data_IF_790991953630
#
_entry.id   IF_790991953630
#
_cell.length_a   1.000
_cell.length_b   1.000
_cell.length_c   1.000
_cell.angle_alpha   90.00
_cell.angle_beta   90.00
_cell.angle_gamma   90.00
#
_symmetry.space_group_name_H-M   'P 1'
#
loop_
_entity.id
_entity.type
_entity.pdbx_description
1 polymer ?
#
# COMPACT_ATOMS: atom_id res chain seq x y z
N UNK A 1 -10.85 -5.17 -3.79
CA UNK A 1 -11.35 -6.79 -3.05
C UNK A 1 -12.61 -7.15 -3.53
N UNK A 2 -12.58 -9.09 -3.76
CA UNK A 2 -14.08 -9.29 -3.70
C UNK A 2 -14.60 -9.75 -2.43
N UNK A 3 -16.05 -9.10 -2.72
CA UNK A 3 -16.86 -9.90 -1.43
C UNK A 3 -17.55 -11.23 -1.82
N UNK A 4 -17.01 -11.90 -0.68
CA UNK A 4 -17.22 -13.41 -0.96
C UNK A 4 -18.98 -13.84 0.00
N UNK A 5 -19.30 -12.87 0.25
CA UNK A 5 -21.00 -13.13 0.03
C UNK A 5 -21.84 -13.43 -0.36
N UNK A 6 -22.83 -14.40 -0.56
CA UNK A 6 -23.63 -14.03 -1.72
C UNK A 6 -25.05 -13.27 -1.76
N UNK A 7 -25.20 -12.95 -2.84
CA UNK A 7 -25.51 -12.27 -2.90
C UNK A 7 -27.25 -12.08 -2.72
N UNK A 8 -27.82 -11.21 -2.10
CA UNK A 8 -29.42 -11.49 -1.58
C UNK A 8 -30.35 -11.74 -2.44
N UNK A 9 -29.53 -11.44 -4.22
CA UNK A 9 -30.48 -11.21 -5.31
C UNK A 9 -30.01 -13.02 -6.45
N UNK A 10 -29.49 -13.82 -5.69
CA UNK A 10 -29.46 -15.27 -6.23
C UNK A 10 -28.36 -15.29 -7.77
N UNK A 11 -27.72 -14.04 -7.89
CA UNK A 11 -26.55 -14.20 -8.60
C UNK A 11 -25.21 -15.13 -8.15
N UNK A 12 -24.34 -15.75 -8.99
CA UNK A 12 -23.28 -16.15 -8.40
C UNK A 12 -22.28 -15.50 -8.83
N UNK A 13 -22.18 -14.34 -9.44
CA UNK A 13 -21.30 -13.44 -9.96
C UNK A 13 -20.78 -12.80 -8.54
N UNK A 14 -19.37 -13.05 -8.56
CA UNK A 14 -18.31 -12.37 -7.72
C UNK A 14 -18.73 -10.49 -7.19
N UNK A 15 -18.98 -10.12 -6.58
CA UNK A 15 -19.33 -9.09 -5.99
C UNK A 15 -18.06 -7.82 -5.82
N UNK A 16 -17.89 -7.07 -6.51
CA UNK A 16 -16.57 -6.00 -6.35
C UNK A 16 -17.24 -5.10 -5.07
N UNK A 17 -15.94 -5.08 -4.26
CA UNK A 17 -16.32 -4.13 -3.05
C UNK A 17 -15.95 -2.45 -3.81
N UNK A 18 -16.81 -1.92 -2.86
CA UNK A 18 -16.61 -0.45 -3.32
C UNK A 18 -15.66 0.10 -3.81
N UNK A 19 -15.79 0.87 -5.33
CA UNK A 19 -14.35 1.41 -5.81
C UNK A 19 -13.94 3.17 -4.91
N UNK A 20 -13.16 2.69 -4.26
CA UNK A 20 -12.78 3.76 -3.19
C UNK A 20 -11.82 4.79 -3.82
N UNK A 21 -11.81 5.19 -5.21
CA UNK A 21 -11.25 6.39 -5.70
C UNK A 21 -10.71 6.15 -6.97
N UNK A 22 -10.44 7.67 -7.83
CA UNK A 22 -9.80 7.72 -8.63
C UNK A 22 -9.32 9.44 -8.67
N UNK A 23 -8.11 9.58 -8.07
CA UNK A 23 -7.50 10.95 -8.50
C UNK A 23 -5.72 10.31 -8.27
N UNK A 24 -5.36 9.49 -9.21
CA UNK A 24 -3.89 8.77 -9.04
C UNK A 24 -3.05 10.56 -9.66
N UNK A 25 -3.02 10.86 -8.30
CA UNK A 25 -1.73 12.05 -8.46
C UNK A 25 -0.57 11.51 -8.53
N UNK A 26 0.18 11.81 -9.68
CA UNK A 26 1.49 11.20 -9.49
C UNK A 26 2.51 11.97 -8.21
N UNK A 27 3.68 11.58 -7.72
CA UNK A 27 4.52 12.14 -7.12
C UNK A 27 6.26 11.42 -7.98
N UNK A 28 7.06 12.54 -7.83
CA UNK A 28 8.67 12.15 -8.01
C UNK A 28 9.67 11.23 -6.89
N UNK A 29 10.55 10.02 -7.13
CA UNK A 29 11.43 9.90 -6.39
C UNK A 29 12.10 9.87 -7.10
N UNK A 30 13.63 10.20 -6.97
CA UNK A 30 14.80 10.42 -7.64
C UNK A 30 14.61 10.60 -8.92
N UNK A 31 13.60 11.27 -9.61
CA UNK A 31 13.26 11.42 -11.06
C UNK A 31 12.60 10.97 -11.66
N UNK A 32 12.26 9.34 -10.98
CA UNK A 32 10.90 8.49 -11.29
C UNK A 32 9.65 8.83 -10.78
N UNK A 33 9.17 9.10 -11.77
CA UNK A 33 7.36 9.55 -11.76
C UNK A 33 7.07 8.37 -11.58
N UNK A 34 5.88 8.36 -10.18
CA UNK A 34 5.27 7.17 -9.72
C UNK A 34 3.84 7.25 -9.68
N UNK A 35 3.04 6.37 -9.56
CA UNK A 35 1.28 6.25 -9.38
C UNK A 35 1.26 5.01 -8.08
N UNK A 36 0.34 6.04 -7.21
CA UNK A 36 0.26 5.35 -6.03
C UNK A 36 -0.69 4.25 -6.10
N UNK A 37 -1.28 4.18 -7.33
CA UNK A 37 -2.50 2.94 -7.74
C UNK A 37 -1.20 1.70 -8.59
N UNK A 38 0.32 2.14 -8.30
CA UNK A 38 0.44 1.02 -9.02
C UNK A 38 1.11 0.36 -7.66
N UNK A 39 1.32 1.10 -6.24
CA UNK A 39 1.98 0.93 -5.04
C UNK A 39 0.60 -0.21 -4.57
N UNK A 40 -0.43 0.41 -4.92
CA UNK A 40 -1.83 -0.55 -4.42
C UNK A 40 -2.55 -2.15 -4.91
N UNK A 41 -2.27 -1.93 -6.23
CA UNK A 41 -1.83 -2.86 -6.68
C UNK A 41 -0.64 -4.02 -6.73
N UNK A 42 0.34 -3.66 -6.20
CA UNK A 42 1.10 -4.76 -5.65
C UNK A 42 0.70 -5.49 -4.17
N UNK A 43 0.51 -4.04 -3.38
CA UNK A 43 0.25 -4.47 -2.26
C UNK A 43 -1.28 -5.49 -1.65
N UNK A 44 -2.35 -5.14 -2.82
CA UNK A 44 -3.36 -5.54 -2.51
C UNK A 44 -3.36 -7.31 -3.40
N UNK A 45 -2.25 -7.72 -4.13
CA UNK A 45 -2.10 -9.23 -4.77
C UNK A 45 -2.09 -9.73 -3.28
N UNK A 46 -1.50 -9.39 -2.45
CA UNK A 46 -0.57 -10.39 -1.51
C UNK A 46 -2.16 -10.03 -0.19
N UNK A 47 -2.55 -11.48 0.24
CA UNK A 47 -3.74 -12.07 0.70
C UNK A 47 -3.50 -11.37 2.63
N UNK A 48 -2.12 -11.43 2.84
CA UNK A 48 -1.63 -11.17 3.96
C UNK A 48 -1.57 -9.97 4.20
N UNK A 49 -1.50 -9.05 3.46
CA UNK A 49 -1.89 -7.35 3.58
C UNK A 49 -3.23 -7.06 3.98
N UNK A 50 -3.15 -6.13 4.74
CA UNK A 50 -4.78 -5.34 5.00
C UNK A 50 -5.21 -4.33 4.39
N UNK A 51 -5.71 -3.44 4.60
CA UNK A 51 -6.46 -2.57 3.53
C UNK A 51 -5.57 -1.01 4.12
N UNK A 52 -5.01 -1.08 5.03
CA UNK A 52 -4.49 0.53 5.22
C UNK A 52 -2.66 0.48 4.89
N UNK A 53 -2.59 1.62 4.18
CA UNK A 53 -1.20 1.80 4.27
C UNK A 53 -0.59 3.17 3.94
N UNK A 54 -0.11 3.40 4.15
CA UNK A 54 0.96 4.63 4.13
C UNK A 54 2.29 4.79 2.72
N UNK A 55 2.32 5.86 2.07
CA UNK A 55 3.60 5.85 1.00
C UNK A 55 4.40 7.13 1.83
N UNK A 56 5.37 7.55 2.31
CA UNK A 56 6.36 8.45 2.82
C UNK A 56 7.77 8.88 1.91
N UNK A 57 7.88 10.12 1.14
CA UNK A 57 8.98 10.23 0.81
C UNK A 57 9.35 11.65 1.49
N UNK A 58 10.31 11.02 2.05
CA UNK A 58 11.27 11.71 2.51
C UNK A 58 12.13 12.76 1.62
N UNK A 59 12.46 13.75 0.92
CA UNK A 59 12.72 14.56 0.34
C UNK A 59 14.22 15.10 0.63
N UNK A 60 15.66 15.07 0.00
CA UNK A 60 16.85 15.19 0.32
C UNK A 60 18.15 15.40 -0.51
N UNK A 61 19.12 16.31 -0.24
CA UNK A 61 20.19 16.51 -1.07
C UNK A 61 20.68 15.58 -1.74
N UNK A 62 21.20 14.15 -0.97
CA UNK A 62 21.24 13.13 -0.94
C UNK A 62 20.30 12.03 -2.02
N UNK A 63 19.15 12.00 -1.86
CA UNK A 63 18.31 11.60 -2.57
C UNK A 63 17.03 10.85 -1.62
N UNK A 64 15.79 11.35 -3.02
CA UNK A 64 14.59 10.99 -2.02
C UNK A 64 14.47 9.73 -1.27
N UNK A 65 14.16 9.41 -0.16
CA UNK A 65 13.77 8.18 0.45
C UNK A 65 12.53 7.64 0.58
N UNK A 66 12.28 6.71 -0.09
CA UNK A 66 10.72 6.11 -0.16
C UNK A 66 10.44 5.17 0.92
N UNK A 67 9.56 5.30 1.77
CA UNK A 67 9.27 4.51 2.96
C UNK A 67 7.65 4.02 2.96
N UNK A 68 7.04 2.66 2.31
CA UNK A 68 5.71 2.44 2.85
C UNK A 68 5.55 1.61 4.16
N UNK A 69 4.86 1.85 4.24
CA UNK A 69 4.14 1.39 5.75
C UNK A 69 2.66 0.80 5.30
N UNK A 70 2.33 -0.20 6.27
CA UNK A 70 1.42 -1.20 5.61
C UNK A 70 1.01 -2.08 6.56
N UNK A 71 -0.29 -2.14 7.33
CA UNK A 71 -0.88 -3.50 7.98
C UNK A 71 -0.93 -4.84 7.26
N UNK A 72 -0.32 -5.49 8.06
CA UNK A 72 -1.17 -7.07 7.46
C UNK A 72 -2.49 -7.17 7.79
N UNK A 73 -3.24 -8.00 6.76
CA UNK A 73 -4.62 -8.18 7.79
C UNK A 73 -5.08 -9.10 8.63
N UNK A 74 -4.07 -10.03 9.31
CA UNK A 74 -4.08 -10.53 10.49
C UNK A 74 -2.43 -10.17 11.40
N UNK A 75 -2.51 -10.51 12.65
CA UNK A 75 -1.25 -10.14 13.52
C UNK A 75 -0.23 -11.45 13.31
N UNK A 76 0.62 -11.11 12.50
CA UNK A 76 1.93 -12.02 11.99
C UNK A 76 2.89 -11.63 13.23
N UNK A 77 3.32 -13.37 12.84
CA UNK A 77 4.66 -13.58 13.57
C UNK A 77 6.11 -12.67 13.13
N UNK A 78 6.97 -12.73 13.56
CA UNK A 78 8.06 -11.85 13.07
C UNK A 78 8.66 -12.11 11.84
N UNK A 79 8.79 -13.80 11.54
CA UNK A 79 9.15 -14.48 10.77
C UNK A 79 8.03 -14.08 9.41
N UNK A 80 7.00 -14.17 9.62
CA UNK A 80 5.63 -14.11 8.43
C UNK A 80 5.72 -12.46 8.17
N UNK A 81 6.05 -11.93 8.88
CA UNK A 81 6.47 -10.47 8.85
C UNK A 81 7.30 -9.54 7.91
N UNK A 82 8.71 -10.63 8.15
CA UNK A 82 9.64 -10.14 7.38
C UNK A 82 9.72 -10.97 6.12
N UNK A 83 9.27 -11.98 5.84
CA UNK A 83 9.35 -12.25 4.85
C UNK A 83 7.85 -11.45 3.66
N UNK A 84 7.34 -11.38 4.50
CA UNK A 84 6.40 -10.36 3.73
C UNK A 84 6.87 -9.06 3.08
N UNK A 85 7.89 -8.32 3.87
CA UNK A 85 8.48 -7.40 3.98
C UNK A 85 9.48 -7.64 2.69
N UNK A 86 10.14 -8.63 2.30
CA UNK A 86 10.78 -8.76 1.86
C UNK A 86 9.93 -8.82 0.08
N UNK A 87 9.06 -9.79 0.38
CA UNK A 87 8.46 -9.76 -0.32
C UNK A 87 7.74 -8.67 -1.42
N UNK A 88 7.26 -7.80 -0.51
CA UNK A 88 6.66 -6.42 -0.74
C UNK A 88 7.86 -5.77 -1.59
N UNK A 89 8.92 -5.32 -1.35
CA UNK A 89 9.80 -4.74 -1.53
C UNK A 89 10.25 -5.04 -2.88
N UNK A 90 10.55 -6.43 -2.92
CA UNK A 90 10.97 -6.83 -4.43
C UNK A 90 9.36 -6.68 -5.38
N UNK A 91 8.65 -6.95 -5.00
CA UNK A 91 7.32 -7.19 -5.95
C UNK A 91 7.30 -5.80 -6.04
N UNK A 92 7.50 -4.82 -5.36
CA UNK A 92 7.31 -3.23 -5.33
C UNK A 92 8.33 -2.08 -6.41
N UNK A 93 9.64 -2.98 -5.94
CA UNK A 93 11.09 -2.39 -6.70
C UNK A 93 10.60 -2.89 -8.37
N UNK A 94 10.06 -4.16 -8.65
CA UNK A 94 9.55 -4.22 -10.21
C UNK A 94 8.93 -3.10 -10.77
N UNK A 95 7.51 -2.85 -9.91
CA UNK A 95 6.54 -2.16 -10.09
C UNK A 95 6.72 -0.73 -10.48
N UNK A 96 7.43 -0.02 -9.58
CA UNK A 96 7.89 1.33 -9.25
C UNK A 96 9.45 1.72 -9.71
N UNK A 97 10.26 1.00 -10.17
CA UNK A 97 11.63 0.79 -10.27
C UNK A 97 12.27 1.80 -9.59
N UNK A 98 12.05 1.87 -8.28
CA UNK A 98 12.86 2.50 -7.03
C UNK A 98 12.53 1.57 -5.86
N UNK A 99 13.64 1.00 -4.93
CA UNK A 99 13.28 0.11 -4.26
C UNK A 99 12.90 1.14 -2.36
N UNK A 100 12.01 0.55 -2.30
CA UNK A 100 11.53 1.02 -1.20
C UNK A 100 11.72 0.67 0.04
N UNK A 101 11.72 1.54 0.89
CA UNK A 101 11.89 0.62 2.51
C UNK A 101 10.06 0.28 2.79
N UNK A 102 10.01 -1.26 3.61
CA UNK A 102 8.99 -1.87 3.66
C UNK A 102 8.76 -1.67 5.30
N UNK A 103 7.93 -1.43 5.77
CA UNK A 103 7.30 -1.61 6.84
C UNK A 103 5.98 -2.34 7.68
N UNK A 104 5.89 -3.67 8.00
CA UNK A 104 4.50 -4.30 7.98
C UNK A 104 4.27 -3.84 9.48
N UNK A 105 3.23 -3.85 9.68
CA UNK A 105 2.56 -3.54 11.31
C UNK A 105 1.71 -4.29 11.50
N UNK A 106 1.08 -4.06 12.40
CA UNK A 106 0.01 -5.09 13.11
C UNK A 106 -1.33 -4.54 12.59
N UNK A 107 -2.64 -5.17 12.23
CA UNK A 107 -3.90 -4.14 12.08
C UNK A 107 -4.33 -3.25 13.16
N UNK A 108 -4.97 -2.40 12.05
CA UNK A 108 -5.63 -0.57 13.30
C UNK A 108 -3.69 -0.28 13.95
N UNK A 109 -2.99 -0.44 13.48
CA UNK A 109 -2.01 0.88 13.91
C UNK A 109 -1.49 1.63 12.78
N UNK A 110 -2.21 2.00 11.85
CA UNK A 110 -1.83 3.42 10.82
C UNK A 110 -3.42 4.51 11.10
N UNK A 111 -3.24 5.50 11.23
CA UNK A 111 -4.91 6.61 11.25
C UNK A 111 -5.52 6.47 10.40
N UNK A 112 -6.73 6.15 10.90
CA UNK A 112 -8.02 6.20 9.72
C UNK A 112 -8.12 7.49 9.36
N UNK A 113 -8.65 7.60 8.04
CA UNK A 113 -8.88 9.50 7.89
C UNK A 113 -10.89 8.80 7.59
N UNK A 114 -11.67 9.77 8.51
CA UNK A 114 -12.95 9.87 8.34
C UNK A 114 -13.58 10.20 6.49
N UNK A 115 -12.62 10.48 5.71
CA UNK A 115 -13.12 10.93 4.10
C UNK A 115 -12.25 9.72 3.90
N UNK A 116 -11.57 10.56 2.23
CA UNK A 116 -10.57 9.96 1.33
C UNK A 116 -9.84 9.48 1.58
N UNK A 117 -9.08 8.85 2.43
CA UNK A 117 -7.27 8.25 2.70
C UNK A 117 -6.89 8.59 2.20
N UNK A 118 -5.70 10.16 2.83
CA UNK A 118 -4.56 10.27 2.42
C UNK A 118 -3.37 9.62 2.54
N UNK A 119 -3.26 8.78 1.71
CA UNK A 119 -2.27 7.94 1.58
C UNK A 119 -0.61 8.64 1.40
N UNK A 120 -0.56 9.52 0.46
CA UNK A 120 0.84 9.91 0.17
C UNK A 120 1.42 11.16 0.80
N UNK A 121 2.42 10.92 2.01
CA UNK A 121 2.95 11.99 2.25
C UNK A 121 4.48 12.52 1.86
N UNK A 122 4.59 13.97 1.80
CA UNK A 122 6.10 13.94 1.03
C UNK A 122 6.67 15.01 2.05
N UNK A 123 7.50 14.41 3.16
CA UNK A 123 8.64 15.54 3.79
C UNK A 123 9.56 15.80 3.54
N UNK A 124 9.73 17.17 3.55
CA UNK A 124 11.48 18.07 3.43
C UNK A 124 12.21 17.06 4.43
N UNK A 125 13.82 17.04 4.35
CA UNK A 125 14.54 16.67 4.82
C UNK A 125 14.79 18.00 5.97
N UNK A 126 14.70 18.01 7.03
CA UNK A 126 15.16 18.83 8.10
C UNK A 126 16.31 19.84 8.06
#
# INVERSE_FOLDING_TARGET
ILDVKQCLCGRTHRKIDRIQGRTDDMFIVNGVNIWPSAIEVVLHSNPLVGNEYQIVVVKSDGGDRLSIKVESSRKLSDEERNFLARRLQYELREAIVVEPEIEVVDPGMLPRSEGKAKRVYIVPNG
#
